data_IF_165299192757
#
_entry.id   IF_165299192757
#
_cell.length_a   1.000
_cell.length_b   1.000
_cell.length_c   1.000
_cell.angle_alpha   90.00
_cell.angle_beta   90.00
_cell.angle_gamma   90.00
#
_symmetry.space_group_name_H-M   'P 1'
#
loop_
_entity.id
_entity.type
_entity.pdbx_description
1 polymer ?
#
# COMPACT_ATOMS: atom_id res chain seq x y z
N UNK A 1 -23.42 -9.17 -8.96
CA UNK A 1 -22.98 -10.46 -9.48
C UNK A 1 -21.79 -10.24 -10.57
N UNK A 2 -20.87 -10.95 -10.50
CA UNK A 2 -19.81 -10.33 -11.89
C UNK A 2 -20.34 -10.27 -12.93
N UNK A 3 -19.64 -9.70 -13.83
CA UNK A 3 -19.98 -9.35 -15.14
C UNK A 3 -19.82 -10.73 -16.07
N UNK A 4 -19.18 -11.55 -15.51
CA UNK A 4 -18.34 -12.49 -16.22
C UNK A 4 -19.76 -13.68 -15.92
N UNK A 5 -19.81 -13.99 -14.88
CA UNK A 5 -21.08 -14.63 -14.56
C UNK A 5 -22.45 -14.42 -14.71
N UNK A 6 -22.69 -13.57 -14.95
CA UNK A 6 -23.69 -12.99 -15.88
C UNK A 6 -24.13 -13.51 -17.55
N UNK A 7 -22.87 -13.41 -18.17
CA UNK A 7 -22.71 -13.91 -19.39
C UNK A 7 -22.62 -15.40 -20.20
N UNK A 8 -22.56 -16.48 -18.38
CA UNK A 8 -22.68 -17.46 -18.74
C UNK A 8 -23.81 -18.30 -17.96
N UNK A 9 -24.12 -17.79 -16.99
CA UNK A 9 -24.93 -18.18 -16.59
C UNK A 9 -26.39 -16.94 -16.03
N UNK A 10 -27.24 -17.91 -16.59
CA UNK A 10 -28.48 -17.04 -16.77
C UNK A 10 -29.39 -16.46 -15.17
N UNK A 11 -28.80 -17.39 -14.47
CA UNK A 11 -29.19 -16.78 -12.84
C UNK A 11 -28.36 -17.12 -12.26
N UNK A 12 -28.46 -17.12 -10.29
CA UNK A 12 -27.39 -17.53 -9.46
C UNK A 12 -27.72 -19.04 -9.20
N UNK A 13 -28.69 -19.78 -9.33
CA UNK A 13 -28.66 -20.80 -8.98
C UNK A 13 -28.43 -21.75 -10.38
N UNK A 14 -28.14 -20.92 -11.51
CA UNK A 14 -27.02 -22.21 -12.07
C UNK A 14 -25.65 -22.08 -12.10
N UNK A 15 -25.25 -20.81 -11.50
CA UNK A 15 -23.89 -20.44 -11.38
C UNK A 15 -23.56 -21.47 -9.93
N UNK A 16 -24.60 -21.43 -8.73
CA UNK A 16 -24.22 -21.88 -7.86
C UNK A 16 -24.15 -23.53 -7.62
N UNK A 17 -25.57 -24.19 -8.72
CA UNK A 17 -24.71 -25.31 -9.33
C UNK A 17 -23.45 -25.93 -10.61
N UNK A 18 -23.43 -25.19 -10.95
CA UNK A 18 -22.13 -25.42 -11.77
C UNK A 18 -21.02 -25.30 -11.11
N UNK A 19 -20.97 -24.39 -10.06
CA UNK A 19 -19.92 -24.57 -8.91
C UNK A 19 -20.02 -25.33 -7.71
N UNK A 20 -21.26 -26.18 -7.60
CA UNK A 20 -21.63 -27.56 -6.96
C UNK A 20 -21.87 -26.56 -5.16
N UNK A 21 -22.17 -25.55 -5.28
CA UNK A 21 -22.11 -24.85 -3.98
C UNK A 21 -24.16 -24.79 -3.63
N UNK A 22 -23.97 -24.57 -2.28
CA UNK A 22 -25.80 -24.17 -1.92
C UNK A 22 -25.82 -22.97 -2.49
N UNK A 23 -27.52 -22.74 -2.90
CA UNK A 23 -27.97 -21.35 -3.76
C UNK A 23 -27.92 -20.27 -2.59
N UNK A 24 -27.80 -20.88 -1.26
CA UNK A 24 -28.15 -19.87 0.19
C UNK A 24 -26.37 -19.49 0.27
N UNK A 25 -25.44 -20.41 0.26
CA UNK A 25 -24.03 -19.82 0.55
C UNK A 25 -23.68 -18.83 -0.64
N UNK A 26 -24.19 -18.87 -1.84
CA UNK A 26 -24.02 -18.02 -3.07
C UNK A 26 -24.66 -16.62 -2.61
N UNK A 27 -25.85 -16.81 -1.80
CA UNK A 27 -26.86 -15.54 -1.16
C UNK A 27 -26.14 -14.81 0.12
N UNK A 28 -25.74 -15.85 0.47
CA UNK A 28 -25.12 -14.89 2.14
C UNK A 28 -23.34 -14.11 1.20
N UNK A 29 -23.29 -14.77 0.26
CA UNK A 29 -21.80 -14.34 0.16
C UNK A 29 -22.17 -12.62 -0.50
N UNK A 30 -23.41 -12.82 -1.44
CA UNK A 30 -24.06 -11.17 -1.37
C UNK A 30 -23.55 -10.10 0.12
N UNK A 31 -24.61 -10.78 0.94
CA UNK A 31 -24.74 -10.18 1.71
C UNK A 31 -23.09 -9.61 3.04
N UNK A 32 -22.75 -10.82 2.99
CA UNK A 32 -21.54 -10.75 3.68
C UNK A 32 -19.95 -11.50 2.91
N UNK A 33 -19.28 -10.45 2.58
CA UNK A 33 -18.16 -11.37 1.53
C UNK A 33 -16.89 -12.21 1.91
N UNK A 34 -17.30 -12.67 3.14
CA UNK A 34 -16.90 -13.88 4.33
C UNK A 34 -16.95 -15.27 3.31
N UNK A 35 -15.59 -15.84 2.83
CA UNK A 35 -16.07 -17.20 2.36
C UNK A 35 -14.58 -17.93 2.80
N UNK A 36 -14.52 -19.42 2.74
CA UNK A 36 -13.74 -20.11 2.56
C UNK A 36 -12.97 -20.00 0.69
N UNK A 37 -11.64 -20.66 1.02
CA UNK A 37 -11.27 -20.76 -0.78
C UNK A 37 -11.37 -21.42 -1.35
N UNK A 38 -11.97 -22.71 -0.70
CA UNK A 38 -12.65 -23.84 -1.65
C UNK A 38 -13.75 -23.46 -2.24
N UNK A 39 -14.46 -22.47 -1.37
CA UNK A 39 -15.75 -21.91 -2.41
C UNK A 39 -15.79 -20.94 -3.66
N UNK A 40 -14.49 -19.93 -3.15
CA UNK A 40 -13.81 -18.67 -4.22
C UNK A 40 -13.36 -19.84 -5.37
N UNK A 41 -12.34 -20.43 -5.33
CA UNK A 41 -12.31 -21.46 -5.97
C UNK A 41 -13.22 -22.01 -6.91
N UNK A 42 -14.28 -22.70 -6.18
CA UNK A 42 -15.54 -23.19 -7.29
C UNK A 42 -16.36 -22.55 -7.65
N UNK A 43 -16.73 -21.45 -7.70
CA UNK A 43 -16.75 -20.07 -7.87
C UNK A 43 -16.73 -19.56 -9.43
N UNK A 44 -14.78 -19.12 -9.39
CA UNK A 44 -14.08 -18.68 -10.40
C UNK A 44 -14.11 -19.95 -11.45
N UNK A 45 -13.94 -20.94 -11.26
CA UNK A 45 -13.68 -22.28 -11.81
C UNK A 45 -15.05 -22.26 -12.67
N UNK A 46 -16.03 -22.32 -11.79
CA UNK A 46 -17.29 -22.25 -12.84
C UNK A 46 -17.90 -21.27 -13.71
N UNK A 47 -17.40 -19.91 -13.81
CA UNK A 47 -17.33 -18.68 -14.20
C UNK A 47 -16.19 -18.72 -15.81
N UNK A 48 -15.27 -20.04 -15.73
CA UNK A 48 -14.44 -19.73 -16.32
C UNK A 48 -12.75 -18.87 -16.23
N UNK A 49 -12.68 -18.67 -14.77
CA UNK A 49 -11.69 -17.91 -14.32
C UNK A 49 -10.73 -19.19 -13.69
N UNK A 50 -9.25 -19.14 -13.21
CA UNK A 50 -8.88 -19.69 -12.19
C UNK A 50 -8.19 -18.47 -11.94
N UNK A 51 -8.00 -19.03 -10.23
CA UNK A 51 -7.53 -18.22 -9.17
C UNK A 51 -6.16 -18.43 -8.99
N UNK A 52 -5.59 -17.71 -8.91
CA UNK A 52 -4.00 -18.29 -8.70
C UNK A 52 -3.46 -17.73 -7.46
N UNK A 53 -2.86 -18.26 -6.21
CA UNK A 53 -2.50 -18.01 -5.49
C UNK A 53 -1.45 -17.04 -5.44
N UNK A 54 -1.18 -15.55 -5.72
CA UNK A 54 0.03 -15.10 -5.92
C UNK A 54 0.71 -14.84 -4.52
N UNK A 55 1.70 -14.88 -3.63
CA UNK A 55 2.65 -14.46 -2.88
C UNK A 55 1.85 -13.17 -3.10
N UNK A 56 2.13 -12.04 -2.18
CA UNK A 56 1.38 -10.87 -2.22
C UNK A 56 2.83 -9.74 -3.22
N UNK A 57 3.32 -10.73 -4.23
CA UNK A 57 4.30 -9.92 -5.51
C UNK A 57 2.89 -8.79 -6.06
N UNK A 58 2.76 -7.79 -5.25
CA UNK A 58 1.89 -6.68 -6.46
C UNK A 58 2.30 -6.49 -7.86
N UNK A 59 1.57 -7.03 -9.04
CA UNK A 59 1.90 -6.40 -10.15
C UNK A 59 0.97 -5.05 -9.80
N UNK A 60 2.65 -4.33 -9.96
CA UNK A 60 2.99 -2.33 -10.37
C UNK A 60 2.72 -1.69 -8.77
N UNK A 61 3.72 -1.15 -8.76
CA UNK A 61 4.05 -0.05 -8.02
C UNK A 61 3.37 -0.21 -6.13
N UNK A 62 4.36 -1.41 -5.83
CA UNK A 62 4.47 -1.28 -4.29
C UNK A 62 4.35 0.29 -3.85
N UNK A 63 3.29 0.48 -2.70
CA UNK A 63 3.42 1.87 -1.99
C UNK A 63 4.26 2.14 -1.22
N UNK A 64 5.40 0.96 -0.59
CA UNK A 64 5.91 0.65 0.03
C UNK A 64 7.29 -0.32 -0.27
N UNK A 65 8.70 -0.03 -0.20
CA UNK A 65 9.45 -0.95 -0.18
C UNK A 65 8.82 -2.13 0.28
N UNK A 66 9.98 -3.42 0.03
CA UNK A 66 9.63 -5.00 0.07
C UNK A 66 9.89 -5.77 1.54
N UNK A 67 11.15 -4.99 1.60
CA UNK A 67 12.08 -4.88 2.75
C UNK A 67 12.82 -3.34 3.37
N UNK A 68 12.86 -2.85 4.24
CA UNK A 68 13.56 -1.82 4.99
C UNK A 68 15.31 -2.53 5.04
N UNK A 69 15.89 -2.50 4.27
CA UNK A 69 17.10 -3.20 4.73
C UNK A 69 18.52 -2.56 5.19
N UNK A 70 19.12 -2.49 5.88
CA UNK A 70 19.97 -1.51 6.70
C UNK A 70 20.51 -1.00 5.44
N UNK A 71 21.35 -0.93 4.55
CA UNK A 71 21.58 0.01 3.45
C UNK A 71 20.27 1.02 3.29
N UNK A 72 19.09 0.36 2.51
CA UNK A 72 18.51 1.47 2.27
C UNK A 72 18.22 2.30 3.25
N UNK A 73 17.95 2.13 4.84
CA UNK A 73 17.72 2.89 5.75
C UNK A 73 19.24 3.72 5.89
N UNK A 74 20.09 3.40 5.62
CA UNK A 74 21.29 4.66 5.77
C UNK A 74 21.03 5.74 4.53
N UNK A 75 20.66 5.02 3.54
CA UNK A 75 20.49 6.00 2.10
C UNK A 75 19.37 6.68 2.31
N UNK A 76 18.37 6.54 2.75
CA UNK A 76 17.10 7.43 3.75
C UNK A 76 17.90 8.52 4.30
N UNK A 77 18.45 8.03 5.29
CA UNK A 77 18.96 8.51 5.99
C UNK A 77 20.03 9.99 5.81
N UNK A 78 20.43 9.78 4.84
CA UNK A 78 21.86 10.21 4.01
C UNK A 78 20.78 11.70 3.67
N UNK A 79 20.19 10.63 2.41
CA UNK A 79 18.99 11.71 1.93
C UNK A 79 18.52 12.58 3.05
N UNK A 80 17.97 12.62 4.08
CA UNK A 80 17.21 13.19 4.81
C UNK A 80 17.91 14.65 5.37
N UNK A 81 19.21 13.76 5.49
CA UNK A 81 20.48 14.65 6.17
C UNK A 81 20.63 15.54 5.56
N UNK A 82 21.18 15.23 3.65
CA UNK A 82 21.50 16.29 2.98
C UNK A 82 20.48 17.31 2.48
N UNK A 83 19.46 17.44 3.02
CA UNK A 83 18.27 18.25 3.09
C UNK A 83 17.79 18.44 1.95
N UNK A 84 18.08 17.92 1.09
CA UNK A 84 17.48 17.94 -0.44
C UNK A 84 15.98 17.73 -0.20
N UNK A 85 15.24 18.24 -1.29
CA UNK A 85 13.96 18.43 -1.48
C UNK A 85 13.45 18.40 -2.75
N UNK A 86 14.58 17.80 -3.87
CA UNK A 86 14.06 17.29 -5.17
C UNK A 86 13.32 16.53 -4.94
N UNK A 87 11.85 16.55 -5.49
CA UNK A 87 11.20 15.11 -6.11
C UNK A 87 11.46 13.95 -6.72
N UNK A 88 12.48 14.34 -8.02
CA UNK A 88 12.90 13.38 -8.89
C UNK A 88 13.92 12.35 -8.23
N UNK A 89 14.63 12.93 -7.61
CA UNK A 89 15.71 12.60 -6.45
C UNK A 89 15.31 11.55 -5.05
N UNK A 90 14.28 11.60 -4.67
CA UNK A 90 13.30 11.34 -3.68
C UNK A 90 12.63 9.60 -4.43
N UNK A 91 11.80 9.87 -5.71
CA UNK A 91 11.95 8.91 -6.49
C UNK A 91 12.56 8.26 -7.10
N UNK A 92 14.09 7.86 -6.96
CA UNK A 92 14.97 7.26 -7.60
C UNK A 92 15.14 6.43 -6.12
N UNK A 93 15.21 6.72 -5.20
CA UNK A 93 15.43 6.14 -3.98
C UNK A 93 14.18 5.29 -2.93
N UNK A 94 13.23 4.87 -3.67
CA UNK A 94 11.84 4.10 -3.49
C UNK A 94 10.41 4.68 -3.93
N UNK A 95 9.03 4.49 -3.69
CA UNK A 95 7.85 4.70 -4.35
C UNK A 95 7.89 5.88 -3.48
N UNK A 96 7.12 6.72 -4.69
CA UNK A 96 6.53 8.03 -4.36
C UNK A 96 5.19 8.27 -3.13
N UNK A 97 4.68 7.30 -2.62
CA UNK A 97 3.79 6.97 -1.60
C UNK A 97 4.53 7.06 -0.58
N UNK A 98 5.59 6.16 0.05
CA UNK A 98 6.54 5.76 0.73
C UNK A 98 7.37 7.19 1.14
N UNK A 99 7.95 7.65 -0.19
CA UNK A 99 8.76 8.79 -0.16
C UNK A 99 8.17 10.01 0.44
N UNK A 100 6.84 10.10 0.43
CA UNK A 100 5.73 11.32 0.14
C UNK A 100 5.57 11.09 2.21
N UNK A 101 5.23 10.36 2.58
CA UNK A 101 4.72 9.90 4.04
C UNK A 101 6.27 10.08 4.92
N UNK A 102 6.97 9.75 4.31
CA UNK A 102 8.96 9.74 4.56
C UNK A 102 9.17 11.72 4.80
N UNK A 103 8.54 12.54 3.99
CA UNK A 103 9.06 13.58 3.68
C UNK A 103 7.75 14.42 4.82
N UNK A 104 6.28 14.01 4.75
CA UNK A 104 5.44 14.54 6.30
C UNK A 104 6.11 13.86 7.29
N UNK A 105 6.52 12.90 7.86
CA UNK A 105 7.33 12.79 9.32
C UNK A 105 8.83 13.80 9.56
N UNK A 106 9.43 13.58 7.96
CA UNK A 106 11.03 15.23 8.55
C UNK A 106 10.01 16.15 8.61
N UNK A 107 9.03 16.64 8.12
CA UNK A 107 8.17 18.04 8.28
C UNK A 107 7.88 18.39 9.71
N UNK A 108 7.11 17.05 10.32
CA UNK A 108 7.26 17.20 11.41
C UNK A 108 8.24 17.19 12.54
N UNK A 109 9.46 17.15 12.61
CA UNK A 109 10.61 16.80 13.18
C UNK A 109 10.83 18.39 13.39
N UNK A 110 11.70 18.69 14.10
CA UNK A 110 12.60 19.80 15.07
C UNK A 110 13.64 19.65 13.96
N UNK A 111 14.23 20.98 13.40
CA UNK A 111 15.55 20.91 12.42
C UNK A 111 15.31 20.59 10.74
N UNK A 112 14.12 20.46 10.92
CA UNK A 112 13.90 20.28 9.11
C UNK A 112 12.62 21.31 8.76
N UNK A 113 12.72 21.98 7.43
CA UNK A 113 11.94 22.91 6.66
C UNK A 113 10.88 22.65 6.37
N UNK A 114 9.71 22.65 7.46
CA UNK A 114 8.43 22.09 7.42
C UNK A 114 7.81 22.56 5.98
N UNK A 115 7.95 23.73 5.57
CA UNK A 115 7.08 23.69 4.12
C UNK A 115 7.75 23.36 3.02
N UNK A 116 8.75 23.13 3.00
CA UNK A 116 9.40 22.25 1.62
C UNK A 116 9.43 21.20 2.17
N UNK A 117 9.34 20.45 3.14
CA UNK A 117 8.92 18.62 2.76
C UNK A 117 7.34 18.74 3.24
N UNK A 118 7.01 19.31 3.05
CA UNK A 118 5.23 18.87 2.97
C UNK A 118 4.91 19.55 1.34
N UNK A 119 5.86 20.17 1.02
CA UNK A 119 5.57 20.66 -0.79
C UNK A 119 6.06 19.48 -1.45
N UNK A 120 6.92 19.21 -1.15
CA UNK A 120 7.63 17.69 -1.51
C UNK A 120 6.91 16.29 -1.07
N UNK A 121 6.38 16.33 -0.23
CA UNK A 121 5.27 15.15 0.11
C UNK A 121 4.09 15.55 -0.75
N UNK A 122 3.64 16.69 -1.45
CA UNK A 122 2.56 16.82 -2.25
C UNK A 122 2.92 16.65 -3.30
N UNK A 123 4.16 16.83 -3.94
CA UNK A 123 4.79 16.49 -5.33
C UNK A 123 5.12 15.02 -5.51
N UNK A 124 5.32 14.38 -4.53
CA UNK A 124 5.57 12.94 -4.95
C UNK A 124 4.18 12.20 -4.45
N UNK A 125 3.23 12.43 -4.10
CA UNK A 125 1.98 11.53 -3.50
C UNK A 125 0.82 12.89 -3.05
N UNK A 126 0.09 13.31 -3.80
CA UNK A 126 -0.87 14.69 -3.69
C UNK A 126 -1.78 13.67 -2.48
N UNK A 127 -1.75 15.10 -1.49
CA UNK A 127 -3.00 14.43 -0.12
C UNK A 127 -2.22 13.97 0.63
N UNK A 128 -1.31 12.78 0.72
CA UNK A 128 -0.59 12.49 1.80
C UNK A 128 -0.06 13.23 3.10
N UNK A 129 0.06 13.98 3.02
CA UNK A 129 0.11 15.30 4.06
C UNK A 129 -1.43 15.01 4.82
N UNK A 130 -2.51 15.13 4.27
CA UNK A 130 -3.58 14.86 5.20
C UNK A 130 -3.87 13.92 6.10
N UNK A 131 -4.22 14.17 7.65
CA UNK A 131 -3.58 13.33 8.76
C UNK A 131 -4.29 11.49 8.24
N UNK A 132 -5.81 11.75 7.61
CA UNK A 132 -5.98 9.68 7.29
C UNK A 132 -5.27 9.38 6.30
N UNK A 133 -4.85 9.98 5.45
CA UNK A 133 -3.95 9.44 4.82
C UNK A 133 -2.28 8.87 5.37
N UNK A 134 -2.08 10.26 5.66
CA UNK A 134 -0.58 9.56 7.02
C UNK A 134 -1.08 8.91 7.72
N UNK A 135 -2.04 8.44 8.49
CA UNK A 135 -2.23 7.55 9.57
C UNK A 135 -2.40 6.10 9.15
N UNK A 136 -2.67 6.07 8.02
CA UNK A 136 -2.87 4.78 7.08
C UNK A 136 -1.09 4.76 6.80
N UNK A 137 -0.65 5.73 6.50
CA UNK A 137 0.85 5.70 5.87
C UNK A 137 1.46 4.74 7.82
N UNK A 138 1.32 5.39 8.51
CA UNK A 138 1.93 5.09 9.58
C UNK A 138 1.59 4.06 9.99
N UNK A 139 0.66 3.48 10.16
CA UNK A 139 0.19 1.73 10.14
C UNK A 139 0.80 0.96 9.30
N UNK A 140 1.34 1.41 7.58
CA UNK A 140 1.54 0.35 7.13
C UNK A 140 3.55 0.48 6.55
N UNK A 141 4.02 1.69 7.21
CA UNK A 141 5.38 1.79 7.32
C UNK A 141 6.31 0.89 8.18
N UNK A 142 7.41 0.24 7.25
CA UNK A 142 8.55 -0.38 7.94
C UNK A 142 9.56 0.57 8.64
N UNK A 143 9.34 1.70 8.61
CA UNK A 143 10.22 3.26 9.02
C UNK A 143 9.98 3.22 10.80
N UNK A 144 10.37 2.79 11.53
CA UNK A 144 9.94 3.37 12.75
C UNK A 144 10.82 4.67 13.13
N UNK A 145 9.46 6.02 13.57
CA UNK A 145 9.69 7.09 13.79
C UNK A 145 10.52 7.54 14.71
N UNK A 146 10.41 7.12 15.92
CA UNK A 146 11.67 6.87 17.25
C UNK A 146 12.90 6.56 16.90
N UNK A 147 12.87 5.58 16.00
CA UNK A 147 14.58 5.58 15.73
C UNK A 147 15.06 6.26 14.40
N UNK A 148 14.90 6.44 13.66
CA UNK A 148 15.11 7.15 12.27
C UNK A 148 15.25 9.27 12.11
N UNK A 149 14.39 9.33 13.20
CA UNK A 149 14.47 10.53 13.70
C UNK A 149 15.34 10.85 14.31
N UNK A 150 15.44 10.84 15.53
CA UNK A 150 17.14 10.89 15.79
C UNK A 150 18.34 10.80 15.16
N UNK A 151 18.26 9.59 14.51
CA UNK A 151 19.43 9.29 13.43
C UNK A 151 19.76 10.23 12.76
N UNK A 152 18.55 10.91 11.99
CA UNK A 152 18.62 11.95 10.93
C UNK A 152 19.01 12.80 10.92
N UNK A 153 18.19 13.76 12.37
CA UNK A 153 18.71 14.90 13.30
C UNK A 153 20.68 14.70 13.82
N UNK A 154 20.93 13.50 14.34
CA UNK A 154 22.62 13.15 14.47
C UNK A 154 22.98 13.70 13.17
N UNK A 155 22.42 13.00 12.09
CA UNK A 155 23.47 13.15 10.67
C UNK A 155 23.38 14.43 10.11
N UNK A 156 22.23 15.19 10.28
CA UNK A 156 21.88 16.41 9.64
C UNK A 156 23.11 17.11 10.47
N UNK A 157 23.69 16.92 12.09
CA UNK A 157 24.16 18.05 12.78
C UNK A 157 23.47 18.51 13.77
N UNK A 158 21.86 18.30 13.64
CA UNK A 158 20.66 19.14 14.26
C UNK A 158 20.17 18.19 15.49
N UNK A 159 21.68 18.35 16.38
CA UNK A 159 21.16 17.45 18.34
C UNK A 159 20.38 18.60 19.03
#
# INVERSE_FOLDING_TARGET
MQAAAKRRFRNFGGWAKAAGIPKETLSRLRTNASCDLRTLEALAHAAGYIITVAPATTTGGGNFPDELSRELEMKLLDLAASGNTDSDTWRQHGPAFFMGGLAVMLAGSRGFDREKYLRLADELHPGISTPEVFDRWLQQTPLRASRFLPMARKRKGIE
#
